data_IF_995540501417
#
_entry.id   IF_995540501417
#
_cell.length_a   1.000
_cell.length_b   1.000
_cell.length_c   1.000
_cell.angle_alpha   90.00
_cell.angle_beta   90.00
_cell.angle_gamma   90.00
#
_symmetry.space_group_name_H-M   'P 1'
#
loop_
_entity.id
_entity.type
_entity.pdbx_description
1 polymer ?
#
# COMPACT_ATOMS: atom_id res chain seq x y z
N UNK A 1 13.13 26.38 -5.77
CA UNK A 1 11.80 26.59 -6.21
C UNK A 1 12.09 25.40 -7.38
N UNK A 2 11.11 24.58 -7.88
CA UNK A 2 11.04 23.61 -9.07
C UNK A 2 9.79 23.08 -9.47
N UNK A 3 9.97 22.74 -10.72
CA UNK A 3 8.65 22.52 -11.51
C UNK A 3 8.34 21.02 -10.91
N UNK A 4 6.98 20.48 -11.51
CA UNK A 4 6.48 18.90 -10.85
C UNK A 4 7.92 18.44 -11.89
N UNK A 5 7.94 18.43 -13.14
CA UNK A 5 8.91 17.48 -13.81
C UNK A 5 10.41 17.30 -13.22
N UNK A 6 11.04 18.10 -12.72
CA UNK A 6 12.51 18.55 -12.11
C UNK A 6 12.31 17.47 -10.53
N UNK A 7 10.87 17.61 -9.57
CA UNK A 7 10.52 17.02 -8.89
C UNK A 7 11.08 15.56 -9.11
N UNK A 8 10.15 14.89 -10.44
CA UNK A 8 10.17 13.92 -10.53
C UNK A 8 11.71 13.65 -10.93
N UNK A 9 12.58 14.17 -11.45
CA UNK A 9 13.68 13.77 -11.93
C UNK A 9 14.64 13.52 -10.81
N UNK A 10 14.22 14.14 -9.54
CA UNK A 10 14.96 14.42 -8.21
C UNK A 10 14.31 13.47 -7.34
N UNK A 11 13.63 12.67 -7.98
CA UNK A 11 12.97 11.73 -6.72
C UNK A 11 12.17 12.30 -5.76
N UNK A 12 11.55 13.22 -5.89
CA UNK A 12 10.53 14.41 -5.11
C UNK A 12 9.28 13.96 -5.21
N UNK A 13 8.74 13.35 -6.49
CA UNK A 13 7.64 12.76 -7.12
C UNK A 13 7.67 11.38 -7.70
N UNK A 14 6.54 10.93 -7.38
CA UNK A 14 6.20 9.34 -8.12
C UNK A 14 6.00 9.64 -9.43
N UNK A 15 4.89 10.26 -9.83
CA UNK A 15 4.36 10.68 -11.28
C UNK A 15 4.04 12.61 -11.20
N UNK A 16 4.28 12.85 -12.22
CA UNK A 16 3.05 14.22 -12.33
C UNK A 16 2.16 13.84 -13.80
N UNK A 17 1.24 14.85 -13.74
CA UNK A 17 -0.02 14.68 -14.31
C UNK A 17 -0.47 16.28 -14.17
N UNK A 18 -1.42 16.15 -15.64
CA UNK A 18 -1.86 17.75 -15.82
C UNK A 18 -3.07 17.98 -14.82
N UNK A 19 -3.04 16.79 -14.61
CA UNK A 19 -4.45 16.48 -13.38
C UNK A 19 -4.11 15.97 -12.48
N UNK A 20 -3.55 16.46 -11.44
CA UNK A 20 -2.95 15.25 -10.32
C UNK A 20 -4.03 14.81 -9.09
N UNK A 21 -5.34 15.95 -9.38
CA UNK A 21 -6.13 14.79 -8.50
C UNK A 21 -6.75 14.10 -8.91
N UNK A 22 -7.67 13.97 -10.38
CA UNK A 22 -7.94 12.97 -10.82
C UNK A 22 -6.64 11.95 -10.78
N UNK A 23 -5.68 11.96 -11.10
CA UNK A 23 -4.42 10.55 -10.71
C UNK A 23 -4.71 10.17 -9.19
N UNK A 24 -4.60 11.13 -8.44
CA UNK A 24 -4.53 10.28 -6.98
C UNK A 24 -5.57 9.97 -7.02
N UNK A 25 -6.92 10.19 -7.41
CA UNK A 25 -8.28 9.43 -6.77
C UNK A 25 -8.22 8.10 -7.72
N UNK A 26 -7.59 8.48 -8.62
CA UNK A 26 -7.53 7.06 -9.15
C UNK A 26 -6.75 5.94 -8.71
N UNK A 27 -5.47 6.37 -7.96
CA UNK A 27 -4.35 5.64 -7.43
C UNK A 27 -5.40 4.99 -6.31
N UNK A 28 -5.73 6.12 -5.50
CA UNK A 28 -6.47 5.86 -4.01
C UNK A 28 -8.01 4.52 -3.99
N UNK A 29 -8.54 4.90 -5.27
CA UNK A 29 -9.61 3.51 -5.52
C UNK A 29 -8.91 2.25 -5.97
N UNK A 30 -7.67 2.39 -6.73
CA UNK A 30 -7.09 1.42 -7.30
C UNK A 30 -6.57 0.83 -5.63
N UNK A 31 -5.76 1.31 -4.25
CA UNK A 31 -5.39 1.21 -3.24
C UNK A 31 -6.51 0.46 -2.52
N UNK A 32 -7.59 1.53 -2.60
CA UNK A 32 -8.81 0.77 -1.73
C UNK A 32 -9.72 -0.50 -2.07
N UNK A 33 -9.42 -1.00 -3.52
CA UNK A 33 -9.65 -2.37 -3.95
C UNK A 33 -8.84 -3.69 -3.03
N UNK A 34 -7.95 -3.04 -3.13
CA UNK A 34 -6.92 -3.89 -1.90
C UNK A 34 -7.31 -4.51 -0.80
N UNK A 35 -6.83 -5.39 -0.07
CA UNK A 35 -6.89 -5.93 0.89
C UNK A 35 -6.58 -4.94 2.34
N UNK A 36 -7.92 -4.18 2.95
CA UNK A 36 -7.20 -3.02 3.88
C UNK A 36 -6.28 -3.44 4.85
N UNK A 37 -6.24 -4.88 5.12
CA UNK A 37 -5.94 -5.00 7.04
C UNK A 37 -4.21 -5.25 6.17
N UNK A 38 -3.89 -5.34 4.69
CA UNK A 38 -2.63 -5.75 4.53
C UNK A 38 -1.91 -4.25 4.11
N UNK A 39 -2.73 -3.71 3.70
CA UNK A 39 -3.11 -1.65 3.52
C UNK A 39 -2.77 -0.91 4.81
N UNK A 40 -3.26 -1.29 5.54
CA UNK A 40 -2.87 -0.76 6.95
C UNK A 40 -1.82 -1.23 7.85
N UNK A 41 -1.64 -2.20 7.36
CA UNK A 41 0.18 -3.03 8.51
C UNK A 41 1.01 -2.57 7.22
N UNK A 42 1.06 -2.60 5.76
CA UNK A 42 2.00 -1.92 5.30
C UNK A 42 2.72 -0.46 5.37
N UNK A 43 1.48 0.16 5.18
CA UNK A 43 1.55 1.65 5.67
C UNK A 43 2.06 2.14 7.47
N UNK A 44 1.73 1.40 8.42
CA UNK A 44 2.43 1.18 9.63
C UNK A 44 3.50 1.05 9.84
N UNK A 45 4.35 -0.48 8.66
CA UNK A 45 5.63 -0.47 8.74
C UNK A 45 6.40 0.78 8.24
N UNK A 46 5.88 1.30 7.03
CA UNK A 46 6.56 2.26 6.10
C UNK A 46 6.60 3.51 7.34
N UNK A 47 6.17 3.53 8.16
CA UNK A 47 5.93 4.82 8.93
C UNK A 47 7.04 4.95 9.92
N UNK A 48 7.10 3.75 10.12
CA UNK A 48 8.06 3.34 11.34
C UNK A 48 9.54 2.76 11.27
N UNK A 49 10.01 2.31 9.43
CA UNK A 49 11.28 1.70 9.02
C UNK A 49 12.09 2.71 9.28
N UNK A 50 11.97 4.04 9.02
CA UNK A 50 13.23 5.17 8.79
C UNK A 50 14.14 5.23 10.30
N UNK A 51 13.64 4.59 11.14
CA UNK A 51 14.13 4.62 12.49
C UNK A 51 14.54 3.24 13.28
N UNK A 52 14.50 1.95 12.12
CA UNK A 52 14.74 0.58 12.74
C UNK A 52 16.07 0.25 11.73
N UNK A 53 17.13 -0.79 12.39
CA UNK A 53 18.03 -1.33 11.93
C UNK A 53 17.24 -2.91 10.75
N UNK A 54 18.01 -3.17 10.17
CA UNK A 54 17.57 -4.31 9.54
C UNK A 54 17.31 -5.12 10.04
N UNK A 55 17.55 -5.81 11.23
CA UNK A 55 16.98 -7.03 11.85
C UNK A 55 15.46 -6.77 12.39
N UNK A 56 15.06 -4.96 12.95
CA UNK A 56 14.41 -4.74 13.54
C UNK A 56 13.30 -4.66 12.71
N UNK A 57 13.37 -4.01 11.27
CA UNK A 57 12.76 -3.99 10.14
C UNK A 57 12.19 -5.72 10.02
N UNK A 58 12.68 -6.10 9.63
CA UNK A 58 12.59 -7.98 9.23
C UNK A 58 11.17 -8.33 10.20
N UNK A 59 12.27 -8.07 11.89
CA UNK A 59 11.00 -8.38 12.63
C UNK A 59 9.72 -7.90 12.55
N UNK A 60 9.89 -6.61 12.68
CA UNK A 60 8.54 -5.90 12.26
C UNK A 60 7.32 -5.88 11.13
N UNK A 61 8.35 -6.39 9.87
CA UNK A 61 7.70 -6.98 9.16
C UNK A 61 6.50 -8.14 9.67
N UNK A 62 7.84 -9.51 9.81
CA UNK A 62 6.99 -10.49 10.42
C UNK A 62 5.62 -10.48 11.43
N UNK A 63 5.84 -9.61 12.31
CA UNK A 63 4.87 -9.54 13.35
C UNK A 63 3.43 -8.64 12.08
N UNK A 64 3.68 -7.87 11.45
CA UNK A 64 2.44 -7.30 10.76
C UNK A 64 1.66 -8.44 9.81
N UNK A 65 2.67 -9.23 8.96
CA UNK A 65 2.29 -10.14 8.42
C UNK A 65 1.42 -11.10 8.69
N UNK A 66 1.99 -11.57 10.31
CA UNK A 66 1.15 -12.79 10.75
C UNK A 66 0.13 -12.34 11.61
N UNK A 67 -0.09 -10.69 11.49
CA UNK A 67 -1.86 -9.89 11.66
C UNK A 67 -2.57 -10.49 10.74
N UNK A 68 -1.99 -10.29 9.40
CA UNK A 68 -3.15 -10.23 8.31
C UNK A 68 -3.14 -11.59 7.54
N UNK A 69 -2.44 -12.69 7.76
CA UNK A 69 -2.58 -14.00 7.50
C UNK A 69 -3.10 -14.51 7.73
N UNK A 70 -4.21 -15.21 7.16
CA UNK A 70 -5.37 -16.30 7.95
C UNK A 70 -6.70 -15.08 8.20
N UNK A 71 -6.84 -14.01 7.79
CA UNK A 71 -7.89 -12.71 9.05
C UNK A 71 -8.47 -13.23 7.14
N UNK A 72 -10.05 -12.35 7.67
CA UNK A 72 -11.32 -12.66 6.46
C UNK A 72 -10.91 -12.00 5.23
N UNK A 73 -10.17 -10.87 5.38
CA UNK A 73 -9.97 -10.55 4.15
C UNK A 73 -8.69 -10.52 3.05
N UNK A 74 -7.76 -11.67 4.33
CA UNK A 74 -6.39 -12.16 3.58
C UNK A 74 -7.66 -13.79 2.40
N UNK A 75 -8.16 -14.48 3.13
CA UNK A 75 -8.83 -15.09 2.40
C UNK A 75 -9.61 -14.67 1.65
N UNK A 76 -10.18 -14.18 1.40
CA UNK A 76 -10.77 -12.82 0.58
C UNK A 76 -10.50 -12.81 -0.47
N UNK A 77 -8.68 -11.86 -0.43
CA UNK A 77 -8.38 -11.22 -1.47
C UNK A 77 -7.77 -12.30 -2.35
N UNK A 78 -7.40 -13.82 -1.24
CA UNK A 78 -6.86 -15.02 -2.26
C UNK A 78 -8.21 -15.82 -2.92
N UNK A 79 -9.06 -15.80 -2.54
CA UNK A 79 -10.12 -16.48 -3.10
C UNK A 79 -10.70 -15.52 -4.17
N UNK A 80 -10.99 -14.75 -4.19
CA UNK A 80 -11.25 -13.84 -5.59
C UNK A 80 -10.53 -13.27 -6.53
N UNK A 81 -9.11 -13.71 -6.10
CA UNK A 81 -7.93 -13.50 -7.17
C UNK A 81 -7.63 -15.06 -7.75
N UNK A 82 -8.01 -16.27 -6.82
CA UNK A 82 -8.23 -17.47 -8.07
C UNK A 82 -9.41 -17.74 -8.49
N UNK A 83 -10.32 -17.05 -8.29
CA UNK A 83 -12.27 -16.82 -8.84
C UNK A 83 -11.88 -15.93 -9.98
N UNK A 84 -11.06 -14.77 -9.64
CA UNK A 84 -10.64 -13.76 -10.75
C UNK A 84 -11.88 -13.24 -10.63
N UNK A 85 -12.58 -12.68 -9.53
CA UNK A 85 -13.76 -11.77 -9.64
C UNK A 85 -13.20 -10.71 -8.52
N UNK A 86 -14.12 -9.30 -8.45
CA UNK A 86 -13.70 -8.36 -7.79
C UNK A 86 -14.14 -9.24 -6.25
N UNK A 87 -13.06 -8.79 -5.35
CA UNK A 87 -12.93 -9.29 -3.74
C UNK A 87 -14.06 -8.58 -3.26
N UNK A 88 -14.77 -8.32 -1.90
CA UNK A 88 -15.37 -8.13 -0.88
C UNK A 88 -14.71 -7.99 0.49
N UNK A 89 -14.09 -6.64 0.95
CA UNK A 89 -13.35 -6.84 2.20
C UNK A 89 -14.50 -6.50 3.21
N UNK A 90 -14.35 -6.95 4.37
CA UNK A 90 -14.99 -6.29 5.83
C UNK A 90 -14.02 -5.50 6.65
N UNK A 91 -14.42 -4.44 7.47
CA UNK A 91 -14.27 -3.47 8.07
C UNK A 91 -13.42 -3.95 9.42
#
# INVERSE_FOLDING_TARGET
>A
EFSGAEALGLGFATFVDENPHVRAMAIAREIADRNPDAMREAKALFNEYADMDEDAILMAESVRQARVIRTPNQIEAAMAGMQKRAATFVD
#
